data_IF_207613292969
#
_entry.id   IF_207613292969
#
_cell.length_a   1.000
_cell.length_b   1.000
_cell.length_c   1.000
_cell.angle_alpha   90.00
_cell.angle_beta   90.00
_cell.angle_gamma   90.00
#
_symmetry.space_group_name_H-M   'P 1'
#
loop_
_entity.id
_entity.type
_entity.pdbx_description
1 polymer ?
#
# COMPACT_ATOMS: atom_id res chain seq x y z
N UNK A 1 7.54 -6.79 7.70
CA UNK A 1 8.73 -6.34 7.17
C UNK A 1 9.14 -5.38 6.03
N UNK A 2 10.11 -4.16 6.25
CA UNK A 2 10.24 -2.84 5.29
C UNK A 2 11.38 -3.40 4.73
N UNK A 3 11.11 -3.20 3.07
CA UNK A 3 12.55 -3.04 2.60
C UNK A 3 12.87 -1.96 1.94
N UNK A 4 14.02 -1.34 1.98
CA UNK A 4 14.39 -0.14 1.23
C UNK A 4 14.72 -0.40 0.19
N UNK A 5 14.09 0.07 -1.16
CA UNK A 5 14.55 0.47 -2.14
C UNK A 5 15.30 1.23 -3.30
N UNK A 6 15.10 2.53 -2.63
CA UNK A 6 15.50 3.64 -3.03
C UNK A 6 15.21 4.50 -1.95
N UNK A 7 15.84 5.88 -1.66
CA UNK A 7 15.55 7.19 -1.44
C UNK A 7 14.02 6.95 -0.95
N UNK A 8 13.19 7.09 -1.85
CA UNK A 8 11.44 7.50 -1.94
C UNK A 8 10.71 5.97 -2.40
N UNK A 9 11.57 5.38 -2.30
CA UNK A 9 10.81 3.68 -2.21
C UNK A 9 11.04 2.44 -1.28
N UNK A 10 9.73 2.34 -1.19
CA UNK A 10 9.90 0.70 0.06
C UNK A 10 9.24 -0.01 -0.50
N UNK A 11 9.63 -1.15 -0.19
CA UNK A 11 8.41 -2.62 -0.05
C UNK A 11 8.24 -3.09 1.09
N UNK A 12 6.83 -3.00 1.77
CA UNK A 12 6.39 -3.63 2.98
C UNK A 12 5.52 -4.56 2.90
N UNK A 13 6.01 -5.81 3.66
CA UNK A 13 5.18 -7.16 4.21
C UNK A 13 4.95 -6.79 5.21
N UNK A 14 3.03 -7.06 5.01
CA UNK A 14 2.31 -6.36 6.44
C UNK A 14 1.03 -7.59 6.30
N UNK A 15 1.55 -8.86 5.47
CA UNK A 15 0.71 -10.39 5.69
C UNK A 15 0.31 -10.76 7.12
N UNK A 16 1.27 -9.92 8.14
CA UNK A 16 0.96 -10.83 9.50
C UNK A 16 0.14 -9.51 10.64
N UNK A 17 0.17 -8.14 10.02
CA UNK A 17 -0.10 -6.96 10.50
C UNK A 17 -1.43 -6.61 9.83
N UNK A 18 -2.08 -7.81 8.96
CA UNK A 18 -3.41 -6.98 8.67
C UNK A 18 -4.50 -7.23 9.94
N UNK A 19 -4.70 -8.57 10.29
CA UNK A 19 -5.54 -8.50 10.99
C UNK A 19 -5.44 -7.77 12.37
N UNK A 20 -3.80 -7.67 12.59
CA UNK A 20 -4.00 -6.76 14.11
C UNK A 20 -4.68 -5.59 13.64
N UNK A 21 -3.96 -4.47 12.58
CA UNK A 21 -4.72 -3.25 12.37
C UNK A 21 -6.38 -3.39 11.99
N UNK A 22 -6.78 -4.25 11.19
CA UNK A 22 -8.21 -4.54 11.05
C UNK A 22 -8.56 -5.94 11.04
N UNK A 23 -9.05 -6.14 12.58
CA UNK A 23 -9.58 -7.80 12.74
C UNK A 23 -10.82 -8.27 12.23
N UNK A 24 -11.68 -7.16 11.90
CA UNK A 24 -13.01 -7.15 11.53
C UNK A 24 -13.24 -7.01 10.37
N UNK A 25 -12.41 -7.35 9.07
CA UNK A 25 -12.27 -7.26 8.13
C UNK A 25 -11.75 -8.61 7.47
N UNK A 26 -12.31 -9.27 7.07
CA UNK A 26 -12.00 -10.80 6.13
C UNK A 26 -11.61 -10.11 5.38
N UNK A 27 -11.55 -9.64 4.44
CA UNK A 27 -10.94 -9.25 2.70
C UNK A 27 -9.75 -8.93 3.17
N UNK A 28 -8.56 -9.77 3.00
CA UNK A 28 -7.21 -9.06 2.91
C UNK A 28 -7.00 -7.80 2.05
N UNK A 29 -7.33 -7.90 1.01
CA UNK A 29 -7.07 -7.16 0.15
C UNK A 29 -8.11 -5.37 0.71
N UNK A 30 -9.21 -5.64 1.23
CA UNK A 30 -9.19 -4.18 1.85
C UNK A 30 -8.52 -3.70 2.75
N UNK A 31 -8.31 -4.88 3.75
CA UNK A 31 -7.41 -4.76 4.88
C UNK A 31 -5.97 -3.66 4.38
N UNK A 32 -5.89 -4.67 3.20
CA UNK A 32 -4.39 -3.74 2.73
C UNK A 32 -4.70 -2.18 2.44
N UNK A 33 -5.89 -2.18 1.54
CA UNK A 33 -6.18 -0.66 1.19
C UNK A 33 -6.59 0.23 2.55
N UNK A 34 -7.12 -0.15 3.42
CA UNK A 34 -7.51 0.87 4.62
C UNK A 34 -5.92 1.26 5.27
N UNK A 35 -4.70 0.15 5.41
CA UNK A 35 -3.51 0.84 6.03
C UNK A 35 -2.68 1.32 5.16
N UNK A 36 -3.01 1.07 3.47
CA UNK A 36 -2.71 2.12 2.53
C UNK A 36 -3.14 3.62 2.52
N UNK A 37 -4.23 3.25 3.03
CA UNK A 37 -5.36 5.21 3.53
C UNK A 37 -4.70 5.44 4.54
N UNK A 38 -4.23 4.81 5.94
CA UNK A 38 -4.37 5.31 6.77
C UNK A 38 -2.30 5.86 6.45
N UNK A 39 -1.53 5.35 6.05
CA UNK A 39 0.39 5.35 5.97
C UNK A 39 -0.12 6.29 5.19
N UNK A 40 -0.74 6.54 3.90
CA UNK A 40 -0.89 8.08 3.35
C UNK A 40 -1.48 8.99 4.12
N UNK A 41 -2.27 9.40 5.04
CA UNK A 41 -2.28 10.24 5.80
C UNK A 41 -1.91 10.83 6.85
N UNK A 42 -1.05 9.88 7.59
CA UNK A 42 0.25 9.81 8.19
C UNK A 42 1.61 10.62 8.12
N UNK A 43 1.69 9.59 6.82
CA UNK A 43 2.64 10.92 5.97
C UNK A 43 2.21 11.80 6.06
N UNK A 44 1.20 12.23 5.05
CA UNK A 44 0.96 13.66 4.90
C UNK A 44 1.06 14.39 6.41
N UNK A 45 0.17 14.19 7.18
CA UNK A 45 -0.26 14.63 8.14
C UNK A 45 1.89 15.18 9.09
N UNK A 46 2.55 14.42 8.92
CA UNK A 46 3.73 14.00 9.72
C UNK A 46 4.64 14.81 8.77
N UNK A 47 4.55 14.49 7.69
CA UNK A 47 5.95 14.80 6.45
C UNK A 47 4.98 16.30 5.36
N UNK A 48 4.05 16.17 5.51
CA UNK A 48 3.17 17.42 4.28
C UNK A 48 3.71 16.59 2.71
N UNK A 49 4.28 15.33 3.01
CA UNK A 49 3.96 14.62 1.51
C UNK A 49 2.83 13.89 1.32
N UNK A 50 2.97 14.08 -0.62
CA UNK A 50 1.84 13.15 -0.93
C UNK A 50 2.75 11.61 -1.36
N UNK A 51 2.29 10.58 -1.36
CA UNK A 51 3.18 9.07 -1.52
C UNK A 51 2.03 8.49 -2.19
N UNK A 52 2.05 7.75 -3.10
CA UNK A 52 1.52 6.72 -4.14
C UNK A 52 1.79 5.43 -3.61
N UNK A 53 0.65 4.51 -3.06
CA UNK A 53 0.67 3.27 -2.77
C UNK A 53 0.31 1.68 -3.83
N UNK A 54 1.11 1.45 -4.57
CA UNK A 54 0.84 0.32 -4.85
C UNK A 54 0.67 -1.33 -4.11
N UNK A 55 0.07 -1.90 -4.16
CA UNK A 55 -0.44 -3.03 -3.60
C UNK A 55 -0.79 -4.31 -4.34
N UNK A 56 -0.11 -5.48 -3.77
CA UNK A 56 0.17 -6.55 -4.95
C UNK A 56 -0.02 -7.86 -3.98
N UNK A 57 -0.01 -8.64 -4.35
CA UNK A 57 0.32 -10.57 -3.58
C UNK A 57 1.86 -10.51 -3.97
N UNK A 58 2.72 -9.77 -4.36
CA UNK A 58 3.88 -10.07 -4.12
C UNK A 58 4.47 -8.29 -5.14
N UNK A 59 6.04 -7.91 -4.27
CA UNK A 59 6.81 -7.19 -4.46
C UNK A 59 6.38 -6.84 -6.52
N UNK A 60 6.13 -7.82 -6.74
CA UNK A 60 6.67 -7.19 -8.92
C UNK A 60 4.95 -6.75 -8.60
N UNK A 61 3.90 -7.29 -8.57
CA UNK A 61 2.49 -7.07 -8.36
C UNK A 61 2.63 -5.52 -8.02
N UNK A 62 3.22 -5.35 -6.79
CA UNK A 62 3.14 -4.00 -5.91
C UNK A 62 3.80 -3.08 -6.44
N UNK A 63 5.09 -3.20 -7.13
CA UNK A 63 5.30 -2.39 -7.87
C UNK A 63 4.82 -1.83 -9.14
N UNK A 64 4.29 -2.63 -10.00
CA UNK A 64 3.71 -2.90 -11.65
C UNK A 64 1.82 -1.73 -11.04
N UNK A 65 1.17 -1.97 -9.97
CA UNK A 65 0.21 -1.46 -9.30
C UNK A 65 0.31 0.12 -8.93
N UNK A 66 1.49 0.30 -9.03
CA UNK A 66 2.29 1.44 -8.50
C UNK A 66 2.52 2.26 -9.43
N UNK A 67 2.59 2.01 -10.35
CA UNK A 67 3.52 2.75 -11.63
C UNK A 67 2.39 2.96 -12.59
N UNK A 68 1.96 2.21 -12.92
CA UNK A 68 0.97 1.92 -13.68
C UNK A 68 -0.46 2.64 -13.82
N UNK A 69 -0.72 2.37 -12.59
CA UNK A 69 -2.07 2.66 -12.06
C UNK A 69 -2.47 3.25 -10.93
N UNK A 70 -1.77 3.20 -10.38
CA UNK A 70 -2.17 4.18 -8.51
C UNK A 70 -1.52 5.38 -8.64
N UNK A 71 -0.49 5.67 -9.61
CA UNK A 71 -0.48 7.38 -9.94
C UNK A 71 -1.04 8.20 -10.92
N UNK A 72 -2.49 7.68 -11.35
CA UNK A 72 -3.08 7.83 -12.15
C UNK A 72 -4.44 7.35 -11.91
N UNK A 73 -4.79 7.41 -10.26
CA UNK A 73 -6.06 7.17 -9.60
C UNK A 73 -5.85 8.57 -8.56
N UNK A 74 -6.86 8.71 -8.53
CA UNK A 74 -7.27 10.22 -7.74
C UNK A 74 -7.05 10.04 -6.22
N UNK A 75 -6.85 9.02 -5.78
CA UNK A 75 -6.28 8.19 -4.50
C UNK A 75 -5.34 8.12 -3.97
N UNK A 76 -4.83 8.00 -5.85
CA UNK A 76 -3.14 7.55 -5.86
C UNK A 76 -2.96 5.77 -4.76
N UNK A 77 -3.89 5.17 -4.82
CA UNK A 77 -3.89 3.68 -4.64
C UNK A 77 -4.39 2.73 -5.54
N UNK A 78 -3.72 1.68 -5.80
CA UNK A 78 -3.89 0.39 -6.92
C UNK A 78 -3.45 -0.52 -5.97
N UNK A 79 -4.51 -1.72 -7.09
CA UNK A 79 -4.21 -3.52 -6.33
C UNK A 79 -3.63 -3.64 -8.07
N UNK A 80 -3.06 -5.42 -8.05
CA UNK A 80 -3.24 -5.88 -8.51
C UNK A 80 -3.16 -7.40 -7.72
N UNK A 81 -3.76 -7.98 -7.89
CA UNK A 81 -3.60 -9.59 -7.53
C UNK A 81 -4.02 -10.68 -8.54
N UNK A 82 -3.66 -12.02 -8.39
CA UNK A 82 -4.22 -12.56 -9.19
C UNK A 82 -5.49 -13.08 -8.85
N UNK A 83 -6.22 -13.97 -10.13
CA UNK A 83 -7.27 -14.80 -10.33
C UNK A 83 -7.70 -16.04 -9.12
#
# INVERSE_FOLDING_TARGET
EIHSYSIDESFLDITESLNFFYPEIKNRYEQMNRIALDLQREIRDKLGLYVTVGMGDNPLLAKLAMDNYAKHNDNMRALIRYE
#
